data_IF_265439671785
#
_entry.id   IF_265439671785
#
_cell.length_a   1.000
_cell.length_b   1.000
_cell.length_c   1.000
_cell.angle_alpha   90.00
_cell.angle_beta   90.00
_cell.angle_gamma   90.00
#
_symmetry.space_group_name_H-M   'P 1'
#
loop_
_entity.id
_entity.type
_entity.pdbx_description
1 polymer ?
#
# COMPACT_ATOMS: atom_id res chain seq x y z
N UNK A 1 51.35 16.88 -11.28
CA UNK A 1 50.11 16.81 -9.92
C UNK A 1 49.05 17.11 -10.69
N UNK A 2 47.63 16.93 -9.90
CA UNK A 2 47.05 17.62 -10.96
C UNK A 2 46.01 18.54 -9.51
N UNK A 3 46.33 19.76 -10.26
CA UNK A 3 45.43 20.88 -9.30
C UNK A 3 44.24 20.43 -8.73
N UNK A 4 43.82 20.72 -7.38
CA UNK A 4 42.44 20.10 -7.17
C UNK A 4 41.92 21.50 -6.13
N UNK A 5 43.06 22.21 -7.20
CA UNK A 5 41.85 23.74 -6.59
C UNK A 5 40.74 23.85 -7.20
N UNK A 6 39.49 24.58 -6.56
CA UNK A 6 38.56 24.39 -7.26
C UNK A 6 38.65 25.99 -8.34
N UNK A 7 38.07 25.67 -9.69
CA UNK A 7 38.29 26.77 -10.95
C UNK A 7 37.01 28.24 -10.35
N UNK A 8 36.39 27.79 -9.36
CA UNK A 8 35.19 28.88 -8.50
C UNK A 8 35.65 28.52 -7.19
N UNK A 9 36.54 29.79 -6.63
CA UNK A 9 37.29 30.06 -5.36
C UNK A 9 36.12 31.08 -4.98
N UNK A 10 35.25 31.25 -4.01
CA UNK A 10 34.09 31.84 -3.70
C UNK A 10 32.92 31.42 -2.91
N UNK A 11 32.45 31.89 -2.56
CA UNK A 11 31.45 31.73 -1.75
C UNK A 11 29.94 32.49 -3.03
N UNK A 12 29.12 31.96 -3.67
CA UNK A 12 28.62 32.32 -4.73
C UNK A 12 27.56 33.63 -4.12
N UNK A 13 27.29 34.22 -4.50
CA UNK A 13 26.72 35.70 -4.04
C UNK A 13 25.78 36.39 -5.09
N UNK A 14 24.06 36.91 -4.89
CA UNK A 14 23.80 37.71 -5.63
C UNK A 14 22.90 36.64 -6.43
N UNK A 15 22.48 36.70 -7.80
CA UNK A 15 22.13 36.47 -9.12
C UNK A 15 22.42 34.77 -8.86
N UNK A 16 23.42 34.14 -8.30
CA UNK A 16 23.94 33.14 -8.19
C UNK A 16 23.17 31.75 -7.34
N UNK A 17 23.03 32.44 -6.08
CA UNK A 17 22.08 32.16 -5.42
C UNK A 17 21.01 31.47 -6.00
N UNK A 18 20.55 32.74 -6.57
CA UNK A 18 18.69 32.60 -7.68
C UNK A 18 18.85 31.21 -8.03
N UNK A 19 20.26 31.25 -9.06
CA UNK A 19 20.33 29.98 -9.75
C UNK A 19 20.96 28.66 -9.78
N UNK A 20 21.23 28.95 -8.24
CA UNK A 20 21.45 27.20 -7.18
C UNK A 20 20.43 26.80 -6.71
N UNK A 21 19.49 28.04 -6.25
CA UNK A 21 17.71 27.59 -5.84
C UNK A 21 16.76 27.32 -6.78
N UNK A 22 17.19 28.06 -8.21
CA UNK A 22 16.25 26.93 -9.22
C UNK A 22 16.68 25.32 -9.53
N UNK A 23 17.98 25.64 -9.83
CA UNK A 23 18.97 24.45 -9.63
C UNK A 23 18.12 23.24 -8.64
N UNK A 24 18.74 23.74 -7.39
CA UNK A 24 17.93 22.46 -6.24
C UNK A 24 16.22 22.66 -6.49
N UNK A 25 15.76 23.47 -7.22
CA UNK A 25 14.09 22.96 -6.66
C UNK A 25 13.83 22.39 -8.15
N UNK A 26 15.22 22.18 -9.61
CA UNK A 26 14.72 21.41 -10.13
C UNK A 26 15.05 20.14 -9.66
N UNK A 27 16.43 19.55 -9.24
CA UNK A 27 16.80 18.72 -8.76
C UNK A 27 16.31 17.95 -7.60
N UNK A 28 15.95 18.68 -6.47
CA UNK A 28 15.16 18.07 -5.26
C UNK A 28 13.53 18.38 -5.48
N UNK A 29 13.25 19.79 -5.60
CA UNK A 29 11.99 19.83 -5.98
C UNK A 29 10.77 18.98 -6.88
N UNK A 30 11.33 18.79 -8.13
CA UNK A 30 10.46 17.96 -9.04
C UNK A 30 10.33 16.98 -8.64
N UNK A 31 11.56 15.89 -8.48
CA UNK A 31 11.36 14.17 -7.88
C UNK A 31 10.48 14.00 -6.08
N UNK A 32 11.02 15.22 -5.44
CA UNK A 32 10.31 15.30 -4.26
C UNK A 32 8.92 15.35 -4.08
N UNK A 33 8.09 16.24 -5.33
CA UNK A 33 6.67 16.72 -5.40
C UNK A 33 6.57 14.98 -6.33
N UNK A 34 7.03 14.17 -7.08
CA UNK A 34 6.46 13.10 -8.00
C UNK A 34 6.42 12.05 -6.65
N UNK A 35 7.44 11.85 -5.91
CA UNK A 35 6.98 10.63 -4.86
C UNK A 35 5.89 11.59 -4.40
N UNK A 36 6.06 12.56 -3.36
CA UNK A 36 4.82 13.11 -2.59
C UNK A 36 3.54 12.74 -3.42
N UNK A 37 3.38 12.95 -4.52
CA UNK A 37 2.30 12.35 -5.73
C UNK A 37 1.63 10.66 -6.07
N UNK A 38 2.82 10.03 -6.17
CA UNK A 38 2.82 8.78 -6.08
C UNK A 38 2.26 7.91 -4.61
N UNK A 39 3.07 8.76 -3.67
CA UNK A 39 2.49 8.04 -2.04
C UNK A 39 1.06 8.50 -2.23
N UNK A 40 0.94 9.86 -2.35
CA UNK A 40 -0.71 10.38 -2.25
C UNK A 40 -1.42 9.39 -3.11
N UNK A 41 -0.92 9.17 -4.14
CA UNK A 41 -1.89 8.61 -5.40
C UNK A 41 -2.17 6.53 -4.90
N UNK A 42 -1.42 6.53 -4.59
CA UNK A 42 -1.37 4.85 -3.83
C UNK A 42 -1.68 4.93 -3.01
N UNK A 43 -1.61 5.94 -1.52
CA UNK A 43 -2.41 6.09 -0.45
C UNK A 43 -3.86 6.25 -0.87
N UNK A 44 -4.42 7.04 -1.38
CA UNK A 44 -5.63 7.12 -1.76
C UNK A 44 -6.43 6.10 -2.53
N UNK A 45 -5.73 5.22 -3.27
CA UNK A 45 -6.25 4.60 -4.13
C UNK A 45 -6.01 3.40 -3.64
N UNK A 46 -5.54 3.27 -1.81
CA UNK A 46 -5.56 2.04 -1.16
C UNK A 46 -6.56 2.72 -0.38
N UNK A 47 -6.90 3.50 0.06
CA UNK A 47 -8.43 4.29 0.58
C UNK A 47 -9.77 3.59 -0.02
N UNK A 48 -9.70 3.54 -1.43
CA UNK A 48 -10.65 3.28 -2.16
C UNK A 48 -10.59 1.27 -2.46
N UNK A 49 -9.54 0.56 -1.92
CA UNK A 49 -9.53 -0.90 -1.19
C UNK A 49 -9.64 -1.24 -0.07
N UNK A 50 -9.08 0.01 0.84
CA UNK A 50 -9.41 -0.55 1.95
C UNK A 50 -11.13 -0.19 2.33
N UNK A 51 -11.75 0.72 1.69
CA UNK A 51 -13.29 0.41 1.92
C UNK A 51 -13.62 -0.80 1.35
N UNK A 52 -12.94 -1.01 -0.08
CA UNK A 52 -13.36 -2.60 -0.39
C UNK A 52 -12.71 -3.64 0.94
N UNK A 53 -11.50 -3.60 1.12
CA UNK A 53 -10.70 -4.24 2.38
C UNK A 53 -11.94 -4.30 3.82
N UNK A 54 -12.78 -3.46 3.95
CA UNK A 54 -13.61 -3.19 5.26
C UNK A 54 -15.30 -4.07 4.91
N UNK A 55 -15.06 -4.16 3.30
CA UNK A 55 -16.50 -4.81 2.77
C UNK A 55 -16.05 -6.28 2.52
N UNK A 56 -14.38 -6.74 2.57
CA UNK A 56 -14.48 -7.92 2.46
C UNK A 56 -13.95 -8.51 3.43
N UNK A 57 -13.48 -7.82 4.37
CA UNK A 57 -13.35 -8.49 6.13
C UNK A 57 -14.84 -8.89 6.59
N UNK A 58 -16.24 -7.69 6.13
CA UNK A 58 -17.60 -8.18 6.47
C UNK A 58 -18.02 -9.20 6.20
N UNK A 59 -17.52 -9.68 5.12
CA UNK A 59 -18.33 -10.64 4.06
C UNK A 59 -17.08 -11.76 3.96
N UNK A 60 -16.12 -11.91 4.61
CA UNK A 60 -15.25 -12.57 5.09
C UNK A 60 -16.08 -12.92 6.51
N UNK A 61 -16.73 -12.42 7.49
CA UNK A 61 -17.10 -13.14 8.72
C UNK A 61 -18.49 -13.68 8.29
N UNK A 62 -18.74 -12.76 7.35
CA UNK A 62 -20.56 -13.25 7.34
C UNK A 62 -20.18 -15.27 6.63
N UNK A 63 -19.24 -15.19 5.75
CA UNK A 63 -19.13 -16.28 4.95
C UNK A 63 -18.67 -17.41 5.90
N UNK A 64 -17.24 -17.28 7.02
CA UNK A 64 -17.59 -17.68 7.73
C UNK A 64 -18.40 -18.47 9.41
N UNK A 65 -19.57 -17.81 9.27
CA UNK A 65 -20.42 -17.68 10.13
C UNK A 65 -21.72 -18.44 9.11
N UNK A 66 -22.06 -18.54 7.92
CA UNK A 66 -22.90 -19.80 6.98
C UNK A 66 -21.89 -20.55 6.94
N UNK A 67 -20.77 -20.84 7.15
CA UNK A 67 -19.96 -22.13 6.28
C UNK A 67 -20.45 -23.09 8.14
N UNK A 68 -20.18 -22.33 9.54
CA UNK A 68 -20.27 -22.54 10.50
C UNK A 68 -22.05 -23.29 10.64
N UNK A 69 -22.79 -22.86 10.17
CA UNK A 69 -24.43 -22.98 9.96
C UNK A 69 -24.43 -24.47 8.83
N UNK A 70 -23.62 -24.18 8.04
CA UNK A 70 -23.73 -25.53 7.03
C UNK A 70 -23.06 -26.86 7.71
N UNK A 71 -21.96 -26.33 8.20
CA UNK A 71 -21.36 -27.76 8.93
C UNK A 71 -21.81 -28.34 10.15
N UNK A 72 -23.35 -27.36 10.95
CA UNK A 72 -23.67 -27.98 11.97
C UNK A 72 -24.70 -28.84 11.38
N UNK A 73 -25.46 -28.38 10.48
CA UNK A 73 -26.84 -28.26 9.62
C UNK A 73 -25.92 -30.21 8.83
N UNK A 74 -24.86 -30.03 8.10
CA UNK A 74 -23.98 -31.19 7.52
C UNK A 74 -23.74 -32.38 8.94
N UNK A 75 -23.57 -32.04 9.89
CA UNK A 75 -22.46 -32.85 10.99
C UNK A 75 -23.71 -33.36 11.59
N UNK A 76 -24.88 -33.10 11.53
CA UNK A 76 -26.13 -33.92 12.37
C UNK A 76 -26.22 -34.87 11.67
N UNK A 77 -25.79 -35.44 10.15
CA UNK A 77 -26.42 -36.44 8.95
C UNK A 77 -25.36 -37.81 9.43
N UNK A 78 -24.36 -38.31 9.70
CA UNK A 78 -23.40 -39.43 9.89
C UNK A 78 -24.26 -40.51 10.54
N UNK A 79 -25.01 -40.10 11.72
CA UNK A 79 -25.28 -41.20 12.46
C UNK A 79 -26.43 -42.48 12.44
N UNK A 80 -27.37 -42.21 11.02
CA UNK A 80 -28.26 -42.84 10.87
C UNK A 80 -28.19 -43.78 9.57
N UNK A 81 -27.45 -44.10 9.06
CA UNK A 81 -26.68 -44.48 7.97
C UNK A 81 -25.87 -45.95 8.71
N UNK A 82 -26.01 -46.59 9.52
CA UNK A 82 -25.51 -47.55 10.27
C UNK A 82 -26.47 -48.62 11.15
N UNK A 83 -27.78 -48.22 11.28
CA UNK A 83 -28.78 -48.84 11.67
C UNK A 83 -29.54 -49.67 10.80
N UNK A 84 -29.29 -49.94 9.30
CA UNK A 84 -30.17 -50.88 8.21
C UNK A 84 -28.82 -51.37 8.05
N UNK A 85 -28.01 -51.53 8.38
CA UNK A 85 -27.09 -52.87 7.70
C UNK A 85 -26.65 -53.64 8.80
N UNK A 86 -27.94 -53.78 9.82
CA UNK A 86 -28.01 -54.50 11.84
C UNK A 86 -29.78 -55.42 11.50
N UNK A 87 -30.72 -55.38 10.39
CA UNK A 87 -31.69 -55.58 10.65
C UNK A 87 -32.21 -56.60 9.29
#
# INVERSE_FOLDING_TARGET
>A
MVSLVPAFGGIPAGPELIIILIIALLLFGVPLVLVAAAVLYLTTRSDDETAAETTDDDRIAELEAEVERLREQVGDEPDEIEEEERS
#
